data_IF_074886446767
#
_entry.id   IF_074886446767
#
_cell.length_a   1.000
_cell.length_b   1.000
_cell.length_c   1.000
_cell.angle_alpha   90.00
_cell.angle_beta   90.00
_cell.angle_gamma   90.00
#
_symmetry.space_group_name_H-M   'P 1'
#
loop_
_entity.id
_entity.type
_entity.pdbx_description
1 polymer ?
#
# COMPACT_ATOMS: atom_id res chain seq x y z
N UNK A 1 32.53 18.16 -6.54
CA UNK A 1 32.56 16.82 -6.89
C UNK A 1 31.93 15.76 -5.36
N UNK A 2 32.45 15.34 -4.80
CA UNK A 2 32.09 14.21 -4.10
C UNK A 2 30.67 14.52 -2.41
N UNK A 3 30.63 15.81 -2.69
CA UNK A 3 29.42 16.88 -2.03
C UNK A 3 28.12 16.39 -2.94
N UNK A 4 28.36 16.87 -4.01
CA UNK A 4 27.21 16.98 -5.17
C UNK A 4 26.43 15.23 -5.18
N UNK A 5 27.43 14.63 -5.37
CA UNK A 5 27.17 13.00 -5.03
C UNK A 5 26.15 12.15 -4.02
N UNK A 6 26.84 12.74 -2.52
CA UNK A 6 26.13 12.55 -1.70
C UNK A 6 24.81 13.53 -1.34
N UNK A 7 24.24 14.68 -2.38
CA UNK A 7 23.32 15.03 -1.97
C UNK A 7 22.28 14.55 -3.31
N UNK A 8 22.56 14.13 -4.58
CA UNK A 8 22.03 13.40 -5.14
C UNK A 8 21.90 11.92 -4.99
N UNK A 9 22.72 11.08 -3.96
CA UNK A 9 22.17 10.15 -3.80
C UNK A 9 21.21 9.96 -2.29
N UNK A 10 21.24 11.06 -1.19
CA UNK A 10 20.41 11.69 -0.59
C UNK A 10 19.01 10.74 -0.54
N UNK A 11 18.35 10.66 0.62
CA UNK A 11 17.26 9.83 0.62
C UNK A 11 15.83 10.33 0.37
N UNK A 12 16.23 11.62 1.21
CA UNK A 12 15.47 12.66 1.08
C UNK A 12 15.23 13.19 -0.11
N UNK A 13 16.59 13.49 -0.71
CA UNK A 13 16.15 14.32 -2.30
C UNK A 13 15.72 13.17 -3.17
N UNK A 14 16.15 11.87 -3.09
CA UNK A 14 15.75 11.28 -3.87
C UNK A 14 14.31 11.09 -4.01
N UNK A 15 13.62 10.55 -2.83
CA UNK A 15 12.47 10.62 -2.32
C UNK A 15 11.42 12.26 -3.22
N UNK A 16 11.82 13.42 -2.75
CA UNK A 16 11.28 14.32 -3.35
C UNK A 16 11.17 14.46 -4.82
N UNK A 17 12.40 14.44 -5.29
CA UNK A 17 12.89 14.11 -6.77
C UNK A 17 11.60 13.16 -7.35
N UNK A 18 11.38 11.86 -7.01
CA UNK A 18 10.75 11.00 -7.18
C UNK A 18 8.82 11.85 -6.91
N UNK A 19 8.91 11.91 -6.11
CA UNK A 19 7.39 12.55 -5.54
C UNK A 19 7.52 13.36 -7.25
N UNK A 20 8.26 14.80 -6.94
CA UNK A 20 7.79 15.95 -8.31
C UNK A 20 7.47 15.31 -9.46
N UNK A 21 8.67 14.69 -9.88
CA UNK A 21 8.42 13.74 -11.66
C UNK A 21 7.40 13.24 -11.28
N UNK A 22 6.96 12.09 -10.48
CA UNK A 22 5.40 11.46 -10.42
C UNK A 22 4.49 12.47 -10.48
N UNK A 23 4.14 12.86 -9.79
CA UNK A 23 3.17 14.20 -9.50
C UNK A 23 3.06 14.93 -11.64
N UNK A 24 4.45 14.68 -12.32
CA UNK A 24 4.22 15.65 -13.18
C UNK A 24 3.74 14.51 -13.68
N UNK A 25 4.11 13.57 -14.54
CA UNK A 25 3.71 12.09 -15.15
C UNK A 25 2.15 11.96 -14.68
N UNK A 26 1.84 11.95 -13.69
CA UNK A 26 0.33 11.86 -13.56
C UNK A 26 -0.54 13.05 -13.93
N UNK A 27 0.22 14.13 -14.12
CA UNK A 27 -0.70 14.83 -14.93
C UNK A 27 -0.45 14.88 -16.27
N UNK A 28 0.25 13.99 -17.25
CA UNK A 28 0.13 13.38 -18.69
C UNK A 28 -0.88 12.97 -18.81
N UNK A 29 -1.88 13.73 -19.49
CA UNK A 29 -3.35 12.67 -20.43
C UNK A 29 -2.79 12.50 -21.78
N UNK A 30 -3.57 10.99 -21.86
CA UNK A 30 -2.88 10.07 -23.03
C UNK A 30 -4.62 9.73 -23.38
N UNK A 31 -5.55 10.48 -24.00
CA UNK A 31 -7.37 10.69 -24.26
C UNK A 31 -7.81 10.52 -23.01
N UNK A 32 -8.45 9.70 -22.64
CA UNK A 32 -8.99 9.60 -21.21
C UNK A 32 -8.26 9.16 -20.13
N UNK A 33 -7.17 8.62 -20.35
CA UNK A 33 -6.55 8.21 -19.25
C UNK A 33 -5.37 8.74 -18.76
N UNK A 34 -5.03 8.84 -17.41
CA UNK A 34 -3.66 9.77 -16.70
C UNK A 34 -3.64 8.54 -15.62
N UNK A 35 -2.37 8.78 -15.55
CA UNK A 35 -1.23 7.99 -14.40
C UNK A 35 -2.42 8.79 -12.98
N UNK A 36 -2.47 10.23 -12.72
CA UNK A 36 -2.80 10.33 -11.62
C UNK A 36 -1.63 10.63 -10.42
N UNK A 37 -1.59 10.06 -9.06
CA UNK A 37 -0.87 9.73 -8.03
C UNK A 37 -0.56 8.50 -8.29
N UNK A 38 -0.44 7.99 -8.88
CA UNK A 38 0.18 6.62 -9.61
C UNK A 38 1.49 6.93 -10.24
N UNK A 39 1.79 8.06 -10.95
CA UNK A 39 2.87 8.25 -11.53
C UNK A 39 4.24 8.36 -10.58
N UNK A 40 3.88 8.51 -9.37
CA UNK A 40 4.89 8.61 -7.98
C UNK A 40 5.92 7.11 -8.35
N UNK A 41 5.10 5.83 -8.37
CA UNK A 41 5.52 4.70 -8.60
C UNK A 41 6.30 4.46 -9.54
N UNK A 42 5.74 4.67 -10.75
CA UNK A 42 6.63 4.41 -12.31
C UNK A 42 7.75 5.44 -11.58
N UNK A 43 8.06 6.92 -11.09
CA UNK A 43 8.79 7.88 -11.30
C UNK A 43 9.93 7.11 -9.68
N UNK A 44 9.47 6.42 -8.73
CA UNK A 44 10.19 6.17 -7.90
C UNK A 44 10.96 4.89 -8.34
N UNK A 45 10.17 3.69 -9.06
CA UNK A 45 10.98 2.59 -9.27
C UNK A 45 12.04 3.11 -10.46
N UNK A 46 11.62 4.12 -11.42
CA UNK A 46 13.20 4.77 -12.20
C UNK A 46 14.32 5.41 -11.59
N UNK A 47 13.75 5.65 -10.79
CA UNK A 47 14.78 6.69 -9.62
C UNK A 47 15.80 5.52 -8.84
N UNK A 48 14.82 5.15 -8.05
CA UNK A 48 14.97 3.49 -7.32
C UNK A 48 16.81 3.47 -8.38
N UNK A 49 15.88 2.68 -9.45
CA UNK A 49 16.64 1.72 -10.41
C UNK A 49 18.12 2.46 -10.61
N UNK A 50 17.70 3.71 -11.38
CA UNK A 50 18.95 4.35 -11.60
C UNK A 50 20.03 4.56 -10.47
N UNK A 51 19.42 4.93 -9.36
CA UNK A 51 20.16 4.96 -7.96
C UNK A 51 21.17 3.41 -8.05
N UNK A 52 20.42 2.94 -7.88
CA UNK A 52 20.92 1.38 -7.23
C UNK A 52 21.91 0.44 -8.48
N UNK A 53 21.73 1.21 -9.53
CA UNK A 53 22.78 0.61 -11.05
C UNK A 53 23.97 1.30 -10.52
N UNK A 54 23.87 2.22 -10.74
CA UNK A 54 24.98 3.86 -10.23
C UNK A 54 25.70 3.15 -9.50
N UNK A 55 25.27 2.59 -7.84
CA UNK A 55 25.76 2.51 -7.09
C UNK A 55 26.64 0.70 -6.71
N UNK A 56 25.92 -0.19 -7.57
CA UNK A 56 26.88 -1.16 -8.12
C UNK A 56 27.56 -1.49 -8.96
N UNK A 57 27.99 0.24 -10.00
CA UNK A 57 29.02 0.43 -10.73
C UNK A 57 30.44 1.01 -9.70
N UNK A 58 30.27 1.73 -8.83
CA UNK A 58 31.24 2.37 -8.02
C UNK A 58 31.80 1.64 -7.66
N UNK A 59 33.50 1.68 -7.84
CA UNK A 59 34.37 0.53 -7.16
C UNK A 59 34.69 1.23 -5.81
N UNK A 60 35.59 0.44 -4.69
CA UNK A 60 36.40 0.94 -4.04
C UNK A 60 37.39 2.29 -4.02
N UNK A 61 37.88 3.10 -3.51
CA UNK A 61 38.52 4.17 -3.55
C UNK A 61 37.95 5.45 -4.91
N UNK A 62 36.71 4.75 -5.41
CA UNK A 62 36.43 5.55 -6.24
C UNK A 62 35.62 7.17 -5.39
N UNK A 63 35.32 7.87 -6.59
CA UNK A 63 34.53 9.35 -6.02
C UNK A 63 33.11 8.71 -5.48
N UNK A 64 32.27 9.15 -4.38
CA UNK A 64 31.14 8.49 -4.27
C UNK A 64 31.04 6.99 -3.91
N UNK A 65 32.01 6.14 -2.99
CA UNK A 65 32.09 4.62 -2.77
C UNK A 65 31.23 4.87 -1.18
N UNK A 66 31.54 5.49 -0.85
CA UNK A 66 30.47 5.78 0.52
C UNK A 66 29.11 5.97 0.25
N UNK A 67 28.62 6.81 -0.30
CA UNK A 67 27.22 6.95 -0.70
C UNK A 67 26.77 5.28 -1.55
N UNK A 68 27.41 5.34 -2.56
CA UNK A 68 27.15 3.81 -3.04
C UNK A 68 27.35 2.59 -2.12
N UNK A 69 27.86 2.40 -1.09
CA UNK A 69 27.70 1.49 -0.13
C UNK A 69 26.61 1.65 0.88
N UNK A 70 26.33 3.24 0.90
CA UNK A 70 25.32 3.34 1.97
C UNK A 70 23.87 2.55 0.91
N UNK A 71 23.52 3.30 -0.40
CA UNK A 71 22.18 3.00 -1.23
C UNK A 71 22.61 1.33 -1.54
N UNK A 72 23.63 1.06 -1.03
CA UNK A 72 23.69 -0.90 -1.29
C UNK A 72 23.11 -1.43 -0.08
N UNK A 73 23.36 -1.21 0.81
CA UNK A 73 23.09 -1.46 2.42
C UNK A 73 21.83 -1.20 2.60
N UNK A 74 21.68 0.25 2.76
CA UNK A 74 20.10 0.59 3.68
C UNK A 74 18.86 0.67 2.66
N UNK A 75 19.71 0.09 1.09
CA UNK A 75 18.58 0.47 -0.19
C UNK A 75 18.13 2.24 -0.25
N UNK A 76 17.78 2.34 -1.52
CA UNK A 76 17.49 4.11 -1.71
C UNK A 76 16.42 4.81 -0.88
N UNK A 77 15.62 3.92 -0.25
CA UNK A 77 14.88 4.36 0.85
C UNK A 77 15.00 3.53 2.15
N UNK A 78 15.36 4.12 3.30
CA UNK A 78 15.73 2.75 4.21
C UNK A 78 14.18 2.46 4.32
N UNK A 79 14.16 0.98 5.66
CA UNK A 79 12.84 0.61 5.81
C UNK A 79 12.18 1.56 6.61
N UNK A 80 13.31 1.63 7.87
CA UNK A 80 12.20 2.68 8.92
C UNK A 80 11.68 4.30 8.05
N UNK A 81 11.93 4.76 7.29
CA UNK A 81 11.37 5.78 6.50
C UNK A 81 10.16 5.15 5.58
N UNK A 82 10.13 3.99 4.76
CA UNK A 82 9.41 3.48 4.21
C UNK A 82 8.38 2.82 5.43
N UNK A 83 8.22 2.47 6.35
CA UNK A 83 7.17 1.77 7.40
C UNK A 83 6.52 2.87 8.04
N UNK A 84 7.45 4.30 8.44
CA UNK A 84 6.68 5.05 8.76
C UNK A 84 5.50 5.91 7.53
N UNK A 85 5.95 6.08 6.30
CA UNK A 85 5.29 6.68 5.83
C UNK A 85 4.00 5.41 5.43
N UNK A 86 4.45 4.45 5.36
CA UNK A 86 3.48 3.23 5.10
C UNK A 86 2.43 3.65 6.35
N UNK A 87 2.53 3.99 7.52
CA UNK A 87 1.61 4.11 8.88
C UNK A 87 1.00 5.33 8.54
N UNK A 88 1.67 5.99 7.98
CA UNK A 88 0.77 7.57 7.50
C UNK A 88 -0.45 7.08 7.12
N UNK A 89 0.00 6.54 5.72
CA UNK A 89 -0.67 6.20 4.55
C UNK A 89 -1.80 5.39 4.98
N UNK A 90 -1.72 4.82 5.93
CA UNK A 90 -2.83 3.55 6.42
C UNK A 90 -3.95 4.20 7.31
N UNK A 91 -3.10 5.27 7.95
CA UNK A 91 -3.92 5.67 9.10
C UNK A 91 -4.60 6.95 8.47
N UNK A 92 -4.62 7.32 7.17
CA UNK A 92 -5.14 8.28 6.36
C UNK A 92 -6.12 7.74 5.75
N UNK A 93 -5.63 6.78 5.15
CA UNK A 93 -6.96 6.05 4.16
C UNK A 93 -7.74 5.11 5.10
N UNK A 94 -7.44 4.25 5.84
CA UNK A 94 -8.50 4.28 7.28
C UNK A 94 -9.38 5.06 7.78
N UNK A 95 -8.68 6.18 8.20
CA UNK A 95 -9.99 7.55 8.34
C UNK A 95 -11.36 7.92 7.43
N UNK A 96 -10.20 7.97 6.22
CA UNK A 96 -11.26 8.41 4.89
C UNK A 96 -12.33 7.49 5.09
N UNK A 97 -11.89 5.74 4.58
CA UNK A 97 -12.84 4.98 4.26
C UNK A 97 -14.07 5.06 5.65
N UNK A 98 -13.07 5.08 6.74
CA UNK A 98 -13.91 4.29 7.52
C UNK A 98 -15.40 5.18 8.30
N UNK A 99 -15.42 6.38 7.92
CA UNK A 99 -17.22 6.81 7.76
C UNK A 99 -17.57 6.81 6.72
N UNK A 100 -17.75 5.94 6.06
CA UNK A 100 -18.61 5.13 5.28
C UNK A 100 -18.92 3.95 5.15
N UNK A 101 -18.22 3.35 5.87
CA UNK A 101 -18.05 1.74 6.23
C UNK A 101 -19.51 1.60 6.51
N UNK A 102 -19.90 2.01 7.48
CA UNK A 102 -21.48 1.82 8.05
C UNK A 102 -22.62 1.84 7.26
N UNK A 103 -22.77 2.94 6.25
CA UNK A 103 -23.75 3.10 4.96
C UNK A 103 -23.25 2.06 3.99
N UNK A 104 -22.14 1.57 3.60
CA UNK A 104 -22.32 0.64 3.19
C UNK A 104 -22.74 -0.91 3.65
N UNK A 105 -22.10 -1.34 4.88
CA UNK A 105 -22.70 -1.87 5.21
C UNK A 105 -24.53 -2.28 5.68
N UNK A 106 -24.60 -1.16 5.39
CA UNK A 106 -26.43 -1.18 6.06
C UNK A 106 -26.91 -1.49 4.03
N UNK A 107 -26.36 -0.81 3.36
CA UNK A 107 -26.96 -1.12 1.91
C UNK A 107 -26.70 -2.31 1.64
N UNK A 108 -25.25 -2.91 1.38
CA UNK A 108 -24.84 -3.86 1.08
C UNK A 108 -24.75 -5.28 1.66
N UNK A 109 -24.89 -5.04 3.45
CA UNK A 109 -24.61 -6.47 4.06
C UNK A 109 -24.01 -7.14 3.92
N UNK A 110 -23.76 -8.07 4.28
CA UNK A 110 -22.33 -9.46 4.86
C UNK A 110 -22.20 -9.93 3.01
N UNK A 111 -23.06 -9.65 1.88
CA UNK A 111 -22.78 -9.92 0.75
C UNK A 111 -21.68 -9.20 0.09
N UNK A 112 -21.50 -8.34 0.76
CA UNK A 112 -19.93 -7.33 -0.12
C UNK A 112 -18.85 -7.70 0.93
N UNK A 113 -19.15 -8.20 2.22
CA UNK A 113 -18.12 -8.60 2.59
C UNK A 113 -17.91 -9.55 2.88
N UNK A 114 -18.23 -10.81 2.21
CA UNK A 114 -18.18 -12.19 1.33
C UNK A 114 -17.17 -11.75 -0.18
N UNK A 115 -17.97 -10.97 -0.85
CA UNK A 115 -17.21 -10.90 -1.80
C UNK A 115 -15.88 -10.52 -1.55
N UNK A 116 -16.12 -9.46 -1.01
CA UNK A 116 -14.30 -8.04 -0.96
C UNK A 116 -13.77 -9.79 -0.26
N UNK A 117 -13.89 -10.90 0.43
CA UNK A 117 -13.06 -11.80 1.05
C UNK A 117 -12.72 -12.80 0.36
N UNK A 118 -13.88 -12.64 -0.55
CA UNK A 118 -13.37 -13.96 -1.39
C UNK A 118 -12.00 -13.19 -2.28
N UNK A 119 -12.36 -12.49 -3.35
CA UNK A 119 -11.12 -12.26 -4.23
C UNK A 119 -9.83 -12.01 -3.32
N UNK A 120 -9.09 -11.52 -2.35
CA UNK A 120 -8.15 -12.52 -2.01
C UNK A 120 -7.63 -13.51 -1.64
N UNK A 121 -8.65 -14.11 -1.05
CA UNK A 121 -8.79 -15.55 -0.76
C UNK A 121 -8.45 -16.82 -2.13
N UNK A 122 -9.18 -15.79 -3.54
CA UNK A 122 -9.05 -16.71 -4.89
C UNK A 122 -7.82 -16.43 -5.09
N UNK A 123 -7.12 -15.25 -4.90
CA UNK A 123 -5.59 -14.73 -5.47
C UNK A 123 -4.35 -15.08 -5.11
N UNK A 124 -5.11 -15.64 -3.20
CA UNK A 124 -3.85 -16.35 -2.74
C UNK A 124 -3.83 -18.13 -3.21
N UNK A 125 -4.70 -18.53 -3.20
CA UNK A 125 -4.94 -19.44 -4.03
C UNK A 125 -4.08 -19.54 -5.34
N UNK A 126 -4.56 -19.25 -6.47
CA UNK A 126 -4.06 -19.05 -7.54
C UNK A 126 -2.89 -18.66 -7.54
N UNK A 127 -2.35 -17.49 -6.60
CA UNK A 127 -0.38 -17.57 -6.70
C UNK A 127 -0.08 -18.87 -6.24
N UNK A 128 -0.43 -19.61 -4.81
CA UNK A 128 -0.07 -20.87 -4.85
C UNK A 128 0.28 -21.81 -5.22
N UNK A 129 -1.00 -22.26 -6.26
CA UNK A 129 -0.69 -22.72 -8.25
C UNK A 129 0.42 -22.72 -8.74
N UNK A 130 0.11 -21.48 -9.03
CA UNK A 130 0.91 -20.54 -9.87
C UNK A 130 2.56 -21.46 -9.13
N UNK A 131 2.88 -20.80 -7.93
CA UNK A 131 3.80 -21.06 -7.55
C UNK A 131 4.60 -22.69 -7.50
N UNK A 132 3.86 -22.91 -6.71
CA UNK A 132 3.68 -24.80 -7.37
C UNK A 132 3.68 -25.45 -8.48
N UNK A 133 3.24 -25.19 -9.43
CA UNK A 133 3.24 -25.65 -10.97
C UNK A 133 4.24 -24.97 -11.92
N UNK A 134 4.26 -23.07 -11.65
CA UNK A 134 5.12 -22.58 -12.62
C UNK A 134 6.10 -22.49 -11.75
N UNK A 135 6.35 -21.88 -11.12
CA UNK A 135 7.36 -21.02 -10.47
C UNK A 135 8.69 -21.87 -9.21
N UNK A 136 7.90 -23.31 -8.80
CA UNK A 136 8.71 -24.09 -8.16
C UNK A 136 9.79 -24.89 -8.73
N UNK A 137 11.04 -24.43 -8.66
CA UNK A 137 11.91 -24.97 -9.50
C UNK A 137 12.89 -24.22 -10.25
N UNK A 138 12.18 -22.92 -10.19
CA UNK A 138 13.25 -21.80 -10.81
C UNK A 138 14.21 -21.32 -9.70
N UNK A 139 15.96 -21.30 -10.25
CA UNK A 139 16.66 -20.61 -8.90
C UNK A 139 16.71 -19.52 -8.51
N UNK A 140 15.65 -18.53 -8.96
CA UNK A 140 15.30 -17.20 -9.21
C UNK A 140 14.38 -16.56 -8.34
N UNK A 141 13.46 -17.59 -8.46
CA UNK A 141 12.30 -17.48 -7.21
C UNK A 141 11.76 -18.03 -6.11
N UNK A 142 11.72 -17.54 -5.18
CA UNK A 142 11.44 -18.05 -3.93
C UNK A 142 9.78 -17.72 -3.49
N UNK A 143 9.52 -18.37 -1.95
CA UNK A 143 8.22 -18.40 -1.47
C UNK A 143 7.94 -16.96 -1.24
N UNK A 144 9.59 -16.13 -0.33
CA UNK A 144 9.33 -14.99 -0.53
C UNK A 144 8.79 -14.09 -1.55
N UNK A 145 9.79 -14.36 -2.42
CA UNK A 145 9.44 -13.28 -3.94
C UNK A 145 7.60 -13.74 -4.06
N UNK A 146 7.07 -14.84 -4.08
CA UNK A 146 5.96 -15.28 -4.62
C UNK A 146 4.92 -14.57 -3.64
N UNK A 147 5.44 -14.53 -2.15
CA UNK A 147 4.29 -13.25 -1.39
C UNK A 147 4.14 -11.97 -1.80
N UNK A 148 5.76 -11.37 -2.17
CA UNK A 148 5.46 -10.12 -3.03
C UNK A 148 4.40 -10.06 -4.13
N UNK A 149 5.32 -11.02 -4.88
CA UNK A 149 4.34 -10.89 -6.76
C UNK A 149 2.54 -10.96 -5.80
N UNK A 150 2.04 -11.63 -5.28
CA UNK A 150 0.48 -12.00 -4.65
C UNK A 150 0.37 -10.26 -4.37
N UNK A 151 1.04 -9.93 -3.25
CA UNK A 151 0.94 -8.16 -2.82
C UNK A 151 1.04 -7.11 -3.79
N UNK A 152 1.92 -7.45 -5.04
CA UNK A 152 1.97 -6.74 -5.97
C UNK A 152 0.53 -6.82 -6.83
N UNK A 153 0.66 -7.74 -7.65
CA UNK A 153 -0.61 -8.11 -8.57
C UNK A 153 -2.00 -7.95 -7.80
N UNK A 154 -2.09 -7.75 -6.38
CA UNK A 154 -3.32 -7.12 -5.75
C UNK A 154 -3.32 -5.76 -5.92
N UNK A 155 -1.80 -5.33 -6.21
CA UNK A 155 -1.67 -3.55 -5.99
C UNK A 155 -2.39 -3.07 -4.54
N UNK A 156 -1.73 -4.25 -3.77
CA UNK A 156 -2.59 -3.87 -2.02
C UNK A 156 -0.77 -3.45 -1.15
N UNK A 157 -0.61 -2.71 -1.02
CA UNK A 157 0.83 -1.67 -0.46
C UNK A 157 0.59 -2.34 1.13
N UNK A 158 -0.91 -2.52 1.80
CA UNK A 158 -1.42 -2.95 2.79
C UNK A 158 -0.79 -4.54 3.32
N UNK A 159 -0.96 -5.06 2.05
CA UNK A 159 -0.61 -6.52 2.31
C UNK A 159 0.72 -6.49 1.77
N UNK A 160 1.76 -6.15 1.36
CA UNK A 160 3.19 -5.97 1.22
C UNK A 160 4.26 -5.63 2.71
N UNK A 161 2.78 -4.24 3.16
CA UNK A 161 3.84 -4.10 4.40
C UNK A 161 3.53 -5.63 5.54
N UNK A 162 2.62 -5.86 5.23
CA UNK A 162 2.02 -7.36 6.08
C UNK A 162 2.84 -8.54 5.93
N UNK A 163 3.35 -8.30 4.46
CA UNK A 163 4.27 -9.52 4.01
C UNK A 163 5.72 -9.14 4.42
N UNK A 164 6.21 -7.90 4.97
CA UNK A 164 7.27 -7.88 5.68
C UNK A 164 7.10 -8.20 7.05
N UNK A 165 6.49 -7.67 7.97
CA UNK A 165 6.08 -7.51 9.06
C UNK A 165 6.11 -9.04 9.31
N UNK A 166 5.22 -10.00 8.50
CA UNK A 166 5.38 -11.07 8.83
C UNK A 166 6.77 -12.42 8.37
N UNK A 167 7.25 -11.87 7.72
CA UNK A 167 8.61 -12.25 7.37
C UNK A 167 9.95 -12.42 8.93
N UNK A 168 9.69 -10.86 9.64
CA UNK A 168 10.09 -10.75 10.82
C UNK A 168 9.76 -11.95 11.82
N UNK A 169 8.66 -12.38 11.65
CA UNK A 169 8.00 -13.51 12.77
C UNK A 169 8.41 -14.98 12.42
N UNK A 170 9.14 -15.00 11.30
CA UNK A 170 9.35 -16.43 10.83
C UNK A 170 10.98 -16.78 9.95
N UNK A 171 11.41 -15.49 9.85
CA UNK A 171 13.17 -14.89 9.80
C UNK A 171 13.62 -14.23 10.74
N UNK A 172 15.03 -14.41 11.03
CA UNK A 172 15.87 -13.41 12.13
C UNK A 172 17.00 -13.07 11.45
N UNK A 173 17.96 -11.95 11.35
CA UNK A 173 18.87 -11.70 11.19
C UNK A 173 19.27 -11.43 9.41
N UNK A 174 20.12 -11.99 8.92
CA UNK A 174 20.65 -12.04 7.28
C UNK A 174 19.05 -12.80 6.52
N UNK A 175 18.60 -13.38 6.94
CA UNK A 175 17.51 -14.58 6.66
C UNK A 175 16.73 -13.26 6.24
N UNK A 176 16.34 -12.22 7.06
CA UNK A 176 15.29 -11.45 7.20
C UNK A 176 15.46 -10.15 6.35
N UNK A 177 16.84 -10.12 6.11
CA UNK A 177 16.97 -8.77 5.02
C UNK A 177 16.92 -9.54 3.87
N UNK A 178 16.92 -10.73 3.49
CA UNK A 178 17.18 -11.47 2.16
C UNK A 178 15.52 -12.01 1.91
N UNK A 179 14.73 -12.17 2.60
CA UNK A 179 13.48 -12.52 2.98
C UNK A 179 12.53 -11.40 2.16
N UNK A 180 13.25 -10.05 3.17
CA UNK A 180 12.77 -8.95 2.88
C UNK A 180 12.69 -8.30 1.82
N UNK A 181 14.21 -8.02 1.38
CA UNK A 181 14.64 -7.99 -0.75
C UNK A 181 13.46 -8.74 -1.53
N UNK A 182 13.47 -10.20 -0.85
CA UNK A 182 13.22 -11.07 -2.00
C UNK A 182 11.12 -10.62 -2.11
N UNK A 183 10.66 -10.69 -1.09
CA UNK A 183 9.19 -9.70 -1.63
C UNK A 183 8.84 -8.54 -1.92
N UNK A 184 9.92 -7.47 -1.28
CA UNK A 184 10.46 -6.04 -2.29
C UNK A 184 10.34 -6.68 -3.47
N UNK A 185 11.28 -7.51 -4.30
CA UNK A 185 11.34 -7.48 -5.61
C UNK A 185 10.21 -7.89 -6.34
N UNK A 186 9.55 -8.94 -5.59
CA UNK A 186 8.46 -9.78 -5.99
C UNK A 186 7.34 -9.04 -6.04
N UNK A 187 6.87 -7.22 -5.56
CA UNK A 187 6.05 -6.62 -5.25
C UNK A 187 6.17 -5.36 -6.41
N UNK A 188 7.73 -5.06 -6.57
CA UNK A 188 8.11 -4.23 -7.44
C UNK A 188 7.85 -4.65 -8.53
N UNK A 189 7.96 -5.89 -9.03
CA UNK A 189 7.71 -6.64 -10.34
C UNK A 189 6.19 -6.48 -10.89
N UNK A 190 5.31 -7.38 -9.80
CA UNK A 190 4.31 -7.02 -9.98
C UNK A 190 3.09 -6.22 -10.34
N UNK A 191 3.28 -5.36 -9.35
CA UNK A 191 2.68 -4.27 -8.50
C UNK A 191 2.04 -3.35 -10.22
N UNK A 192 2.93 -2.65 -11.26
CA UNK A 192 2.87 -2.13 -12.26
C UNK A 192 2.34 -2.71 -13.32
N UNK A 193 2.39 -4.24 -13.24
CA UNK A 193 1.33 -4.95 -14.09
C UNK A 193 -0.28 -5.47 -13.80
N UNK A 194 -0.02 -5.24 -12.14
CA UNK A 194 -1.69 -5.09 -11.48
C UNK A 194 -2.61 -3.99 -11.60
N UNK A 195 -1.28 -2.84 -11.82
CA UNK A 195 -1.95 -1.46 -11.80
C UNK A 195 -2.25 -1.57 -13.59
N UNK A 196 -1.84 -1.82 -14.60
CA UNK A 196 -1.81 -1.86 -15.86
C UNK A 196 -3.54 -2.70 -15.95
N UNK A 197 -3.25 -4.21 -15.56
CA UNK A 197 -4.61 -5.02 -15.80
C UNK A 197 -5.89 -4.59 -15.09
N UNK A 198 -5.34 -3.75 -13.55
CA UNK A 198 -7.10 -3.32 -13.36
C UNK A 198 -7.39 -2.31 -14.17
N UNK A 199 -6.33 -1.21 -14.61
CA UNK A 199 -6.76 0.01 -15.64
C UNK A 199 -7.51 -0.51 -17.00
N UNK A 200 -6.81 -1.40 -17.44
CA UNK A 200 -7.75 -2.28 -18.44
C UNK A 200 -8.75 -2.79 -18.29
N UNK A 201 -9.48 -3.36 -16.88
CA UNK A 201 -10.59 -4.36 -16.76
C UNK A 201 -11.69 -3.06 -16.52
N UNK A 202 -11.12 -2.11 -15.51
CA UNK A 202 -11.58 -0.83 -15.36
C UNK A 202 -12.55 -0.42 -16.54
N UNK A 203 -11.91 0.02 -17.87
CA UNK A 203 -11.72 0.46 -18.86
C UNK A 203 -12.70 -0.29 -19.65
N UNK A 204 -12.76 -1.91 -20.12
CA UNK A 204 -13.23 -2.53 -20.88
C UNK A 204 -14.31 -3.38 -19.89
N UNK A 205 -14.67 -3.73 -18.72
CA UNK A 205 -15.64 -4.30 -18.15
C UNK A 205 -17.21 -4.11 -18.29
N UNK A 206 -17.15 -2.50 -17.74
CA UNK A 206 -18.47 -2.03 -18.43
C UNK A 206 -18.73 -1.81 -19.63
N UNK A 207 -18.10 -1.75 -20.74
CA UNK A 207 -18.09 -1.89 -22.11
C UNK A 207 -18.87 -3.25 -22.61
N UNK A 208 -18.08 -4.34 -21.73
CA UNK A 208 -18.44 -5.48 -21.97
C UNK A 208 -19.73 -5.76 -21.73
N UNK A 209 -19.84 -5.49 -21.00
CA UNK A 209 -21.53 -6.10 -19.89
C UNK A 209 -22.57 -5.06 -20.13
N UNK A 210 -22.19 -3.95 -21.37
CA UNK A 210 -23.49 -2.29 -21.75
C UNK A 210 -23.62 -2.04 -20.34
N UNK A 211 -22.50 -1.56 -19.69
CA UNK A 211 -23.26 -1.06 -18.68
C UNK A 211 -22.64 0.57 -18.88
N UNK A 212 -24.22 1.50 -18.69
CA UNK A 212 -23.65 2.81 -18.87
C UNK A 212 -23.11 3.51 -17.66
N UNK A 213 -21.87 4.02 -17.77
CA UNK A 213 -21.38 4.39 -16.42
C UNK A 213 -21.87 5.97 -15.62
N UNK A 214 -22.18 6.79 -17.04
CA UNK A 214 -22.93 8.26 -16.55
C UNK A 214 -23.97 7.43 -15.76
N UNK A 215 -24.60 6.82 -16.36
CA UNK A 215 -26.36 6.58 -15.72
C UNK A 215 -26.27 5.83 -14.00
N UNK A 216 -25.01 5.05 -13.99
CA UNK A 216 -24.74 4.06 -12.40
C UNK A 216 -24.45 5.25 -11.86
N UNK A 217 -23.54 6.09 -11.96
CA UNK A 217 -23.01 7.01 -11.24
C UNK A 217 -23.43 8.27 -11.03
N UNK A 218 -24.93 8.58 -11.88
CA UNK A 218 -25.79 9.47 -11.46
C UNK A 218 -26.81 8.58 -10.81
N UNK A 219 -27.00 7.42 -10.74
CA UNK A 219 -28.18 6.89 -9.84
C UNK A 219 -27.32 6.87 -8.01
N UNK A 220 -26.02 6.30 -8.25
CA UNK A 220 -25.32 6.19 -7.10
C UNK A 220 -25.12 7.02 -6.37
N UNK A 221 -25.09 8.23 -6.79
CA UNK A 221 -24.88 9.77 -6.40
C UNK A 221 -26.22 10.53 -6.02
N UNK A 222 -27.45 10.05 -6.58
CA UNK A 222 -28.63 10.30 -5.91
C UNK A 222 -28.87 9.34 -4.54
N UNK A 223 -28.51 7.90 -4.65
CA UNK A 223 -28.62 7.38 -3.51
C UNK A 223 -27.91 7.75 -2.54
N UNK A 224 -26.74 7.98 -2.67
CA UNK A 224 -25.93 8.77 -1.57
C UNK A 224 -26.66 10.03 -0.85
N UNK A 225 -26.93 10.59 -1.83
CA UNK A 225 -27.90 12.20 -1.07
C UNK A 225 -29.21 11.40 -0.36
N UNK A 226 -29.63 10.63 -0.38
CA UNK A 226 -30.83 10.14 -0.47
C UNK A 226 -30.74 9.05 1.36
N UNK A 227 -29.35 8.45 1.48
CA UNK A 227 -28.88 8.17 2.51
C UNK A 227 -28.37 9.04 3.53
N UNK A 228 -28.01 9.71 3.31
CA UNK A 228 -26.81 11.10 3.93
C UNK A 228 -27.88 12.43 4.75
N UNK A 229 -29.35 12.45 4.18
CA UNK A 229 -30.41 12.71 5.04
C UNK A 229 -31.21 12.04 6.37
N UNK A 230 -30.74 11.11 6.21
CA UNK A 230 -31.44 9.95 7.46
C UNK A 230 -30.09 10.07 9.11
N UNK A 231 -28.65 9.99 8.41
CA UNK A 231 -28.02 10.32 9.42
C UNK A 231 -27.12 11.61 9.76
N UNK A 232 -28.13 11.76 11.44
CA UNK A 232 -26.71 13.00 11.80
C UNK A 232 -25.37 13.61 11.21
N UNK A 233 -25.29 14.52 10.53
CA UNK A 233 -24.16 14.95 9.36
C UNK A 233 -23.18 15.06 10.74
N UNK A 234 -22.35 14.18 11.13
CA UNK A 234 -21.12 15.33 11.90
C UNK A 234 -20.25 15.66 10.99
N UNK A 235 -20.08 16.61 11.01
CA UNK A 235 -19.24 17.34 10.37
C UNK A 235 -17.44 16.88 10.22
N UNK A 236 -17.28 16.35 8.68
CA UNK A 236 -15.76 16.23 8.67
C UNK A 236 -15.34 17.38 9.00
N UNK A 237 -14.05 17.09 10.02
CA UNK A 237 -13.03 18.13 10.42
C UNK A 237 -11.64 18.23 9.30
N UNK A 238 -11.14 19.31 9.86
CA UNK A 238 -9.32 19.27 9.57
C UNK A 238 -8.92 18.37 9.61
N UNK A 239 -7.93 18.46 8.69
CA UNK A 239 -6.88 16.89 9.49
C UNK A 239 -6.45 17.00 10.24
N UNK A 240 -6.44 16.86 11.54
CA UNK A 240 -6.18 16.74 12.55
C UNK A 240 -4.73 15.66 12.83
N UNK A 241 -3.49 16.16 13.08
CA UNK A 241 -2.24 15.56 13.23
C UNK A 241 -2.15 14.22 14.64
N UNK A 242 -2.57 15.26 15.32
CA UNK A 242 -2.95 14.76 17.29
C UNK A 242 -3.79 13.48 16.98
N UNK A 243 -5.07 13.49 16.10
CA UNK A 243 -5.86 12.55 15.83
C UNK A 243 -4.98 11.16 15.23
N UNK A 244 -4.28 11.35 14.31
CA UNK A 244 -3.95 10.58 13.40
C UNK A 244 -2.55 9.85 14.29
N UNK A 245 -1.92 10.67 15.17
CA UNK A 245 -1.06 9.86 16.21
C UNK A 245 -1.83 8.87 17.09
N UNK A 246 -2.95 9.19 17.86
CA UNK A 246 -3.60 8.88 18.66
C UNK A 246 -3.66 7.22 18.45
N UNK A 247 -4.77 7.59 16.85
CA UNK A 247 -4.94 6.36 15.96
C UNK A 247 -4.43 5.57 15.55
N UNK A 248 -2.76 5.90 15.24
CA UNK A 248 -1.75 5.24 15.02
C UNK A 248 -1.09 4.33 15.84
N UNK A 249 -0.81 5.45 17.02
CA UNK A 249 -0.37 4.79 18.45
C UNK A 249 -1.40 3.14 19.11
N UNK A 250 -2.67 3.81 19.44
CA UNK A 250 -3.79 2.72 19.33
C UNK A 250 -3.49 1.27 18.68
N UNK A 251 -3.42 1.66 17.14
CA UNK A 251 -3.47 0.53 16.34
C UNK A 251 -2.20 -0.39 15.93
N UNK A 252 -1.09 0.07 16.14
CA UNK A 252 0.46 -0.32 16.85
C UNK A 252 -0.14 -1.24 18.22
N UNK A 253 -0.61 -0.81 18.91
CA UNK A 253 -1.04 -1.40 19.88
C UNK A 253 -1.89 -3.24 20.24
N UNK A 254 -3.09 -2.40 19.37
CA UNK A 254 -3.35 -3.69 18.96
C UNK A 254 -3.31 -4.42 18.40
N UNK A 255 -2.53 -3.98 16.95
CA UNK A 255 -1.69 -4.94 15.94
C UNK A 255 -0.82 -5.63 16.66
N UNK A 256 -0.09 -5.78 17.65
CA UNK A 256 0.76 -6.87 18.54
C UNK A 256 0.09 -7.47 19.22
N UNK A 257 -1.16 -7.41 19.41
CA UNK A 257 -1.73 -8.56 20.24
C UNK A 257 -1.51 -9.79 19.61
N UNK A 258 -0.96 -10.86 20.12
CA UNK A 258 -0.91 -12.08 19.62
C UNK A 258 -2.17 -13.05 20.41
N UNK A 259 -2.40 -13.65 19.61
CA UNK A 259 -4.25 -14.44 19.39
C UNK A 259 -3.58 -15.83 19.32
N UNK A 260 -3.35 -16.79 20.23
CA UNK A 260 -3.37 -18.01 19.58
C UNK A 260 -3.99 -18.74 18.84
N UNK A 261 -3.76 -19.46 17.86
CA UNK A 261 -4.34 -20.28 17.25
C UNK A 261 -4.11 -21.92 17.52
N UNK A 262 -3.91 -22.05 18.91
CA UNK A 262 -3.04 -23.58 18.99
C UNK A 262 -2.58 -24.31 18.01
N UNK A 263 -2.40 -25.26 17.24
CA UNK A 263 -1.70 -25.82 16.52
C UNK A 263 -1.61 -25.02 15.11
N UNK A 264 -1.81 -23.89 14.77
CA UNK A 264 -1.61 -22.99 13.43
C UNK A 264 -0.80 -22.08 14.48
N UNK A 265 -0.47 -21.94 15.46
CA UNK A 265 1.10 -21.05 15.76
C UNK A 265 0.12 -19.70 15.90
N UNK A 266 0.34 -18.40 16.61
CA UNK A 266 -0.27 -17.18 16.57
C UNK A 266 -0.19 -16.46 15.56
N UNK A 267 -1.45 -15.49 15.57
CA UNK A 267 -2.16 -14.80 14.54
C UNK A 267 -1.57 -13.45 15.25
N UNK A 268 -1.27 -12.43 14.84
CA UNK A 268 -1.32 -11.18 14.91
C UNK A 268 -1.77 -10.25 13.63
N UNK A 269 -1.89 -9.20 13.94
CA UNK A 269 -2.22 -8.33 12.78
C UNK A 269 -1.56 -7.75 12.24
N UNK A 270 -0.28 -7.49 13.22
CA UNK A 270 0.99 -6.64 12.93
C UNK A 270 0.80 -5.19 13.24
N UNK A 271 1.50 -4.48 13.46
CA UNK A 271 2.02 -2.87 13.44
C UNK A 271 0.54 -2.05 12.30
N UNK A 272 1.22 -2.58 11.14
CA UNK A 272 0.46 -2.30 9.77
C UNK A 272 -1.18 -2.63 9.58
N UNK A 273 -1.41 -3.66 10.02
CA UNK A 273 -2.41 -4.28 9.94
C UNK A 273 -3.65 -3.57 11.35
N UNK A 274 -2.88 -3.94 11.80
CA UNK A 274 -3.72 -2.92 13.45
C UNK A 274 -3.97 -1.58 13.49
N UNK A 275 -2.79 -0.70 12.37
CA UNK A 275 -3.23 1.00 12.18
C UNK A 275 -4.27 1.48 11.66
N UNK A 276 -4.74 0.20 10.39
CA UNK A 276 -5.70 -0.10 9.37
C UNK A 276 -7.00 -0.29 10.22
N UNK A 277 -7.12 -1.58 11.24
CA UNK A 277 -8.06 -1.23 11.57
C UNK A 277 -8.67 -1.08 12.70
N UNK A 278 -7.21 0.47 13.13
CA UNK A 278 -7.91 1.08 14.13
C UNK A 278 -8.41 2.41 13.47
N UNK A 279 -7.65 2.76 12.71
CA UNK A 279 -8.52 4.08 11.20
C UNK A 279 -9.34 4.09 11.16
N UNK A 280 -10.22 2.67 10.62
CA UNK A 280 -11.34 2.58 10.65
C UNK A 280 -12.40 2.36 11.51
N UNK A 281 -12.27 1.89 12.65
CA UNK A 281 -12.85 1.55 13.85
C UNK A 281 -13.26 3.05 14.80
N UNK A 282 -12.52 4.08 14.58
CA UNK A 282 -12.28 5.58 14.96
C UNK A 282 -13.29 6.26 14.28
N UNK A 283 -12.91 6.49 12.47
CA UNK A 283 -13.35 7.24 11.87
C UNK A 283 -14.88 6.57 11.87
N UNK A 284 -15.33 5.50 11.82
CA UNK A 284 -16.81 5.07 12.13
C UNK A 284 -17.19 5.40 13.28
N UNK A 285 -16.74 5.77 14.45
CA UNK A 285 -17.47 5.97 15.83
C UNK A 285 -17.47 7.24 15.47
N UNK A 286 -16.88 7.92 14.55
CA UNK A 286 -16.95 9.72 14.03
C UNK A 286 -16.31 10.41 15.33
N UNK A 287 -16.75 10.20 16.59
CA UNK A 287 -16.73 11.55 17.44
C UNK A 287 -16.51 11.00 19.16
N UNK A 288 -15.34 11.00 19.82
CA UNK A 288 -15.14 10.45 21.08
C UNK A 288 -15.48 12.03 21.65
N UNK A 289 -16.24 12.28 22.94
CA UNK A 289 -16.03 13.62 23.57
C UNK A 289 -15.90 14.85 22.51
N UNK A 290 -14.81 15.62 23.25
CA UNK A 290 -14.35 16.50 21.78
C UNK A 290 -13.50 16.28 20.59
N UNK A 291 -13.16 15.42 20.80
CA UNK A 291 -12.13 14.89 19.43
C UNK A 291 -13.31 13.95 18.64
N UNK A 292 -12.96 14.77 16.97
CA UNK A 292 -13.49 14.24 15.89
C UNK A 292 -12.65 13.41 15.30
N UNK A 293 -13.26 12.35 14.89
CA UNK A 293 -12.47 11.38 14.24
C UNK A 293 -12.89 11.13 12.92
N UNK A 294 -13.40 12.06 12.20
CA UNK A 294 -13.88 11.95 10.84
C UNK A 294 -12.97 13.26 10.06
N UNK A 295 -12.70 13.06 9.00
CA UNK A 295 -11.84 13.55 8.32
C UNK A 295 -12.34 14.49 7.11
N UNK A 296 -12.24 16.01 6.67
CA UNK A 296 -12.66 16.56 4.94
C UNK A 296 -12.01 15.31 4.10
N UNK A 297 -13.06 15.34 3.01
CA UNK A 297 -12.66 14.24 1.71
C UNK A 297 -11.22 15.41 1.07
N UNK A 298 -11.32 16.92 1.19
CA UNK A 298 -10.73 17.80 0.30
C UNK A 298 -9.06 17.92 0.62
#
# INVERSE_FOLDING_TARGET
MATLISVLTNQFFLIFLAIALGLALGKIKIGNFSLGVSGGIFSGIVIGFIAQTWAKGVQEGELGYSSATSVLKTGVVSNLFFTFFLMLFLVSIGMKVGSGIGAIFKKYGIKFVIIGAMIPVISMIVSLVAYHFVLKGSPSVTEFETIGMFAGAMTSTPAYGTALDAAGHVVSGEALEAASSAISLGYTVAFPIGVLVIVIMISFLPKLFGIDVAAEKAAYELELQSDVSNEKKLKDGPLDFMVLAFVAAIGILIGNIKIPLGSFGEFSLGAVGGILVSALVFSYIGKIGPVNFRMDQK
#
